data_IF_932295532430
#
_entry.id   IF_932295532430
#
_cell.length_a   1.000
_cell.length_b   1.000
_cell.length_c   1.000
_cell.angle_alpha   90.00
_cell.angle_beta   90.00
_cell.angle_gamma   90.00
#
_symmetry.space_group_name_H-M   'P 1'
#
loop_
_entity.id
_entity.type
_entity.pdbx_description
1 polymer ?
#
# COMPACT_ATOMS: atom_id res chain seq x y z
N UNK A 1 -38.92 -30.31 -39.63
CA UNK A 1 -39.48 -29.02 -40.18
C UNK A 1 -38.35 -28.26 -40.77
N UNK A 2 -38.04 -28.12 -41.78
CA UNK A 2 -36.83 -27.21 -42.45
C UNK A 2 -36.82 -25.38 -42.14
N UNK A 3 -36.18 -24.94 -42.23
CA UNK A 3 -35.51 -23.49 -42.61
C UNK A 3 -34.09 -24.13 -42.39
N UNK A 4 -33.26 -24.03 -42.87
CA UNK A 4 -32.54 -23.18 -44.57
C UNK A 4 -32.02 -21.86 -43.55
N UNK A 5 -30.81 -21.74 -43.35
CA UNK A 5 -29.94 -20.46 -43.60
C UNK A 5 -28.98 -20.53 -45.15
N UNK A 6 -28.77 -20.00 -45.54
CA UNK A 6 -27.44 -20.06 -46.54
C UNK A 6 -27.12 -18.58 -47.23
N UNK A 7 -25.75 -18.38 -47.41
CA UNK A 7 -25.04 -16.90 -48.25
C UNK A 7 -25.00 -16.30 -46.55
N UNK A 8 -23.95 -15.81 -47.03
CA UNK A 8 -22.46 -16.02 -48.06
C UNK A 8 -20.95 -15.43 -48.05
N UNK A 9 -20.12 -15.97 -48.34
CA UNK A 9 -19.06 -15.99 -47.41
C UNK A 9 -18.05 -14.88 -48.89
N UNK A 10 -18.02 -13.94 -48.44
CA UNK A 10 -17.20 -12.99 -49.21
C UNK A 10 -16.19 -12.10 -48.85
N UNK A 11 -15.13 -12.35 -48.98
CA UNK A 11 -13.58 -12.61 -48.56
C UNK A 11 -13.51 -10.95 -48.50
N UNK A 12 -12.92 -10.13 -48.20
CA UNK A 12 -11.93 -8.73 -48.83
C UNK A 12 -11.06 -8.80 -47.37
N UNK A 13 -9.90 -8.85 -48.55
CA UNK A 13 -8.69 -8.76 -48.18
C UNK A 13 -8.29 -7.46 -46.93
N UNK A 14 -7.59 -8.00 -45.92
CA UNK A 14 -6.80 -7.40 -45.34
C UNK A 14 -6.77 -5.85 -44.92
N UNK A 15 -6.66 -5.98 -43.82
CA UNK A 15 -5.71 -5.04 -43.21
C UNK A 15 -5.84 -5.37 -41.61
N UNK A 16 -4.44 -6.12 -41.15
CA UNK A 16 -3.92 -6.08 -40.00
C UNK A 16 -3.21 -4.54 -39.72
N UNK A 17 -4.56 -3.85 -39.17
CA UNK A 17 -4.05 -3.42 -38.22
C UNK A 17 -3.19 -3.57 -36.70
N UNK A 18 -1.66 -3.41 -37.42
CA UNK A 18 -0.93 -3.30 -36.12
C UNK A 18 -0.87 -2.46 -35.71
N UNK A 19 -1.80 -3.09 -33.92
CA UNK A 19 -1.40 -1.62 -32.88
C UNK A 19 -0.27 -1.59 -32.60
N UNK A 20 0.02 0.14 -32.59
CA UNK A 20 1.10 0.75 -32.38
C UNK A 20 1.76 0.51 -31.33
N UNK A 21 2.86 -0.30 -31.67
CA UNK A 21 3.81 -0.91 -30.59
C UNK A 21 4.60 0.32 -29.16
N UNK A 22 4.48 -0.52 -28.01
CA UNK A 22 5.54 -1.31 -27.34
C UNK A 22 5.92 0.14 -26.13
N UNK A 23 5.08 1.43 -26.49
CA UNK A 23 5.75 2.71 -25.23
C UNK A 23 4.60 2.91 -25.23
N UNK A 24 3.43 2.69 -25.03
CA UNK A 24 2.08 2.76 -24.38
C UNK A 24 2.11 1.93 -22.78
N UNK A 25 2.99 0.89 -22.69
CA UNK A 25 2.89 -0.05 -21.78
C UNK A 25 3.74 0.51 -20.63
N UNK A 26 5.14 0.88 -20.95
CA UNK A 26 6.19 1.47 -20.09
C UNK A 26 5.73 2.79 -19.32
N UNK A 27 4.83 3.50 -19.36
CA UNK A 27 4.59 5.10 -19.55
C UNK A 27 3.52 4.97 -18.52
N UNK A 28 2.68 3.72 -18.96
CA UNK A 28 2.16 3.53 -17.48
C UNK A 28 2.51 2.72 -15.69
N UNK A 29 3.56 1.85 -16.22
CA UNK A 29 4.12 1.30 -14.96
C UNK A 29 5.00 2.61 -14.22
N UNK A 30 5.88 3.41 -15.00
CA UNK A 30 6.31 4.14 -14.01
C UNK A 30 5.20 5.24 -13.66
N UNK A 31 4.38 5.29 -14.02
CA UNK A 31 3.31 6.47 -13.05
C UNK A 31 3.29 5.58 -12.21
N UNK A 32 2.34 4.19 -12.33
CA UNK A 32 2.27 3.33 -11.19
C UNK A 32 3.03 3.29 -10.26
N UNK A 33 4.95 3.34 -10.48
CA UNK A 33 5.38 3.24 -9.90
C UNK A 33 5.66 4.62 -8.83
N UNK A 34 5.76 5.61 -9.64
CA UNK A 34 5.35 6.88 -9.16
C UNK A 34 4.21 6.69 -8.04
N UNK A 35 2.95 6.62 -8.73
CA UNK A 35 1.86 6.37 -7.78
C UNK A 35 1.79 5.85 -6.07
N UNK A 36 2.89 4.81 -5.94
CA UNK A 36 3.20 3.44 -4.93
C UNK A 36 4.13 4.45 -4.30
N UNK A 37 5.38 4.94 -4.84
CA UNK A 37 6.04 5.87 -4.29
C UNK A 37 5.19 7.14 -3.60
N UNK A 38 4.17 8.01 -4.12
CA UNK A 38 3.68 9.01 -3.44
C UNK A 38 2.82 8.38 -2.30
N UNK A 39 2.31 7.18 -2.75
CA UNK A 39 1.38 6.02 -1.09
C UNK A 39 2.40 6.16 -0.12
N UNK A 40 3.81 5.75 -0.76
CA UNK A 40 4.49 5.40 0.84
C UNK A 40 4.74 6.45 1.29
N UNK A 41 5.04 7.92 0.80
CA UNK A 41 5.73 9.00 1.41
C UNK A 41 4.50 9.65 2.33
N UNK A 42 3.02 9.52 1.72
CA UNK A 42 1.76 9.80 2.63
C UNK A 42 1.93 8.92 3.91
N UNK A 43 1.66 7.51 3.70
CA UNK A 43 2.30 6.63 4.72
C UNK A 43 3.51 6.82 5.40
N UNK A 44 4.59 7.48 5.05
CA UNK A 44 5.55 7.90 6.08
C UNK A 44 5.10 9.16 7.14
N UNK A 45 4.60 10.16 6.13
CA UNK A 45 4.20 11.51 6.91
C UNK A 45 3.38 11.13 7.77
N UNK A 46 2.12 10.23 7.78
CA UNK A 46 1.35 9.97 8.23
C UNK A 46 1.47 8.96 9.62
N UNK A 47 2.51 7.82 9.96
CA UNK A 47 3.13 8.06 11.13
C UNK A 47 4.43 8.91 11.59
N UNK A 48 4.47 9.99 10.87
CA UNK A 48 5.22 10.78 11.52
C UNK A 48 4.66 11.55 12.71
N UNK A 49 3.22 11.86 11.89
CA UNK A 49 2.06 12.76 12.43
C UNK A 49 1.83 11.89 13.34
N UNK A 50 1.44 10.84 13.77
CA UNK A 50 1.57 10.29 15.21
C UNK A 50 2.22 9.67 16.42
N UNK A 51 3.46 10.53 16.21
CA UNK A 51 4.82 10.79 17.52
C UNK A 51 4.06 11.40 18.35
N UNK A 52 3.64 12.22 18.56
CA UNK A 52 2.68 13.29 19.67
C UNK A 52 1.53 12.37 20.01
N UNK A 53 0.79 11.85 19.31
CA UNK A 53 -0.35 11.16 20.14
C UNK A 53 0.49 9.80 20.58
N UNK A 54 1.05 8.96 19.94
CA UNK A 54 1.92 7.97 20.62
C UNK A 54 2.61 8.49 22.01
N UNK A 55 3.65 9.58 21.99
CA UNK A 55 4.53 10.15 23.23
C UNK A 55 3.11 10.13 24.50
N UNK A 56 2.07 10.91 24.38
CA UNK A 56 1.15 11.21 25.06
C UNK A 56 0.54 10.03 25.39
N UNK A 57 0.31 8.77 24.88
CA UNK A 57 -0.59 7.64 24.96
C UNK A 57 0.10 7.15 25.95
N UNK A 58 2.26 6.63 25.48
CA UNK A 58 2.98 5.96 26.58
C UNK A 58 3.04 6.78 27.41
N UNK A 59 3.06 8.05 27.76
CA UNK A 59 3.27 9.11 29.22
C UNK A 59 2.51 8.92 29.90
N UNK A 60 1.38 8.26 29.68
CA UNK A 60 0.06 8.34 30.56
C UNK A 60 0.42 7.67 31.67
N UNK A 61 -0.33 8.37 33.22
CA UNK A 61 0.28 7.72 34.13
C UNK A 61 -1.24 6.52 34.86
N UNK A 62 -2.31 7.44 34.20
CA UNK A 62 -3.81 6.78 34.84
C UNK A 62 -4.31 6.54 33.46
N UNK A 63 -5.39 4.95 34.19
CA UNK A 63 -6.21 4.45 33.07
C UNK A 63 -7.25 5.54 32.33
N UNK A 64 -7.53 6.91 33.29
CA UNK A 64 -8.48 7.61 32.67
C UNK A 64 -7.84 8.63 31.36
N UNK A 65 -6.07 8.60 31.59
CA UNK A 65 -5.60 9.48 30.94
C UNK A 65 -5.34 8.31 29.78
N UNK A 66 -4.91 7.00 29.62
CA UNK A 66 -4.56 6.33 28.63
C UNK A 66 -6.05 5.57 28.17
N UNK A 67 -6.91 5.96 28.37
CA UNK A 67 -8.62 5.97 27.54
C UNK A 67 -8.19 6.60 26.76
N UNK A 68 -8.87 8.11 27.03
CA UNK A 68 -8.51 8.99 26.50
C UNK A 68 -7.67 9.15 25.54
N UNK A 69 -6.41 9.03 25.46
CA UNK A 69 -5.25 9.47 24.39
C UNK A 69 -5.07 8.16 23.50
N UNK A 70 -5.72 6.63 24.41
CA UNK A 70 -6.04 5.98 23.13
C UNK A 70 -6.79 6.24 22.23
N UNK A 71 -8.28 6.54 22.25
CA UNK A 71 -9.15 7.13 21.13
C UNK A 71 -8.59 8.21 20.64
N UNK A 72 -7.70 9.23 20.91
CA UNK A 72 -7.09 10.40 20.39
C UNK A 72 -6.19 9.61 19.32
N UNK A 73 -4.92 8.32 19.92
CA UNK A 73 -4.36 7.60 18.64
C UNK A 73 -5.20 6.92 17.78
N UNK A 74 -6.04 6.50 18.09
CA UNK A 74 -6.98 5.32 17.44
C UNK A 74 -7.18 6.48 16.04
N UNK A 75 -8.02 7.50 16.57
CA UNK A 75 -8.86 8.29 15.67
C UNK A 75 -7.57 9.09 14.21
N UNK A 76 -6.10 9.30 14.67
CA UNK A 76 -5.38 9.66 14.15
C UNK A 76 -4.74 8.56 13.21
N UNK A 77 -4.72 7.47 13.61
CA UNK A 77 -4.27 6.02 13.10
C UNK A 77 -5.05 6.07 12.13
N UNK A 78 -6.40 5.66 12.27
CA UNK A 78 -7.89 5.60 11.34
C UNK A 78 -7.58 6.36 9.98
N UNK A 79 -6.72 7.16 10.14
CA UNK A 79 -6.32 8.23 9.11
C UNK A 79 -5.33 7.47 7.89
N UNK A 80 -4.15 6.86 8.45
CA UNK A 80 -3.52 5.53 8.47
C UNK A 80 -3.65 4.62 7.35
N UNK A 81 -5.06 3.93 8.11
CA UNK A 81 -5.36 3.04 7.88
C UNK A 81 -6.06 3.33 6.48
N UNK A 82 -6.87 4.49 6.53
CA UNK A 82 -7.57 4.24 5.11
C UNK A 82 -6.43 4.66 3.69
N UNK A 83 -5.26 4.68 4.11
CA UNK A 83 -4.49 5.05 3.11
C UNK A 83 -4.40 3.84 2.01
N UNK A 84 -4.11 2.85 2.80
CA UNK A 84 -4.32 1.15 2.25
C UNK A 84 -5.29 1.06 1.62
N UNK A 85 -6.47 1.68 1.25
CA UNK A 85 -7.67 1.35 0.48
C UNK A 85 -6.85 1.57 -1.02
N UNK A 86 -6.32 1.99 -1.60
CA UNK A 86 -5.44 2.35 -2.89
C UNK A 86 -4.20 1.34 -3.27
N UNK A 87 -4.38 0.28 -1.88
CA UNK A 87 -3.32 -0.77 -2.45
C UNK A 87 -4.15 -1.78 -3.63
N UNK A 88 -5.45 -2.24 -3.27
CA UNK A 88 -6.51 -3.07 -4.00
C UNK A 88 -6.22 -2.71 -5.19
N UNK A 89 -6.28 -1.19 -5.99
CA UNK A 89 -6.07 -0.91 -7.51
C UNK A 89 -4.36 -1.22 -7.74
N UNK A 90 -3.71 -1.35 -6.90
CA UNK A 90 -2.40 -1.57 -7.34
C UNK A 90 -1.81 -3.22 -7.67
N UNK A 91 -2.73 -3.56 -6.58
CA UNK A 91 -2.40 -5.12 -6.90
C UNK A 91 -3.14 -5.69 -8.15
N UNK A 92 -4.57 -5.26 -8.56
CA UNK A 92 -4.87 -5.71 -9.51
C UNK A 92 -4.27 -5.44 -10.91
N UNK A 93 -3.26 -3.94 -11.21
CA UNK A 93 -2.70 -3.82 -11.98
C UNK A 93 -0.69 -4.63 -11.88
N UNK A 94 -0.70 -5.37 -10.91
CA UNK A 94 0.48 -6.17 -10.74
C UNK A 94 -0.05 -7.96 -11.01
N UNK A 95 -1.09 -8.16 -10.99
CA UNK A 95 -1.80 -9.20 -11.75
C UNK A 95 -1.34 -8.84 -13.26
N UNK A 96 -1.53 -7.78 -13.80
CA UNK A 96 -1.90 -7.89 -15.50
C UNK A 96 -0.90 -8.92 -16.03
N UNK A 97 -1.30 -8.97 -16.97
CA UNK A 97 -0.29 -10.04 -18.15
C UNK A 97 0.75 -9.00 -18.80
N UNK A 98 0.09 -7.62 -19.17
CA UNK A 98 0.44 -6.65 -20.76
C UNK A 98 2.14 -5.83 -19.84
N UNK A 99 2.63 -6.34 -19.29
CA UNK A 99 3.82 -5.78 -18.82
C UNK A 99 5.38 -6.95 -19.18
N UNK A 100 6.61 -6.18 -19.14
CA UNK A 100 7.23 -6.80 -19.29
C UNK A 100 8.26 -7.75 -18.31
N UNK A 101 8.44 -8.65 -18.33
CA UNK A 101 9.00 -9.91 -17.36
C UNK A 101 9.41 -9.07 -16.02
N UNK A 102 10.50 -8.01 -16.61
CA UNK A 102 11.26 -8.00 -15.24
C UNK A 102 10.69 -5.89 -15.11
N UNK A 103 10.37 -5.45 -15.80
CA UNK A 103 9.05 -4.07 -14.70
C UNK A 103 8.03 -4.88 -13.62
N UNK A 104 7.84 -5.75 -14.55
CA UNK A 104 6.26 -7.02 -13.30
C UNK A 104 6.73 -7.07 -12.11
N UNK A 105 8.36 -8.03 -12.25
CA UNK A 105 8.01 -8.53 -11.27
C UNK A 105 8.88 -7.25 -10.12
N UNK A 106 9.43 -6.61 -10.25
CA UNK A 106 9.75 -5.24 -9.70
C UNK A 106 8.81 -4.58 -9.11
N UNK A 107 7.60 -4.63 -10.15
CA UNK A 107 6.51 -2.98 -9.40
C UNK A 107 5.72 -4.75 -8.42
N UNK A 108 5.88 -5.78 -8.59
CA UNK A 108 5.11 -6.81 -7.71
C UNK A 108 5.95 -7.17 -6.61
N UNK A 109 7.18 -6.87 -6.29
CA UNK A 109 8.03 -6.46 -5.40
C UNK A 109 7.62 -5.32 -4.63
N UNK A 110 7.47 -4.11 -5.17
CA UNK A 110 6.60 -3.06 -4.89
C UNK A 110 5.70 -3.34 -3.40
N UNK A 111 4.30 -4.33 -4.78
CA UNK A 111 2.94 -4.22 -4.12
C UNK A 111 3.01 -5.51 -2.94
N UNK A 112 3.89 -5.91 -3.30
CA UNK A 112 4.03 -7.52 -1.95
C UNK A 112 4.40 -6.60 -0.43
N UNK A 113 5.44 -5.53 -0.91
CA UNK A 113 6.12 -4.95 0.60
C UNK A 113 5.14 -4.07 0.99
N UNK A 114 4.00 -3.18 0.27
CA UNK A 114 3.20 -2.47 0.80
C UNK A 114 2.07 -3.16 1.01
N UNK A 115 1.54 -4.32 0.69
CA UNK A 115 0.57 -5.49 1.96
C UNK A 115 1.52 -5.56 2.86
N UNK A 116 2.50 -6.08 3.11
CA UNK A 116 3.43 -5.90 4.50
C UNK A 116 3.26 -5.30 5.70
N UNK A 117 2.96 -3.87 4.88
CA UNK A 117 3.19 -2.54 6.07
C UNK A 117 1.89 -2.47 6.17
N UNK A 118 1.00 -2.79 4.97
CA UNK A 118 -0.67 -2.90 5.50
C UNK A 118 -1.06 -4.01 6.44
N UNK A 119 -0.77 -5.22 6.34
CA UNK A 119 -0.56 -6.02 7.43
C UNK A 119 -0.42 -5.83 9.07
N UNK A 120 0.61 -5.24 9.28
CA UNK A 120 1.35 -4.66 9.92
C UNK A 120 0.11 -3.20 10.89
N UNK A 121 -0.12 -2.47 10.11
CA UNK A 121 -1.26 -1.26 10.37
C UNK A 121 -2.84 -2.10 10.83
N UNK A 122 -3.09 -3.63 10.29
CA UNK A 122 -4.35 -3.69 11.20
C UNK A 122 -3.89 -4.52 12.14
N UNK A 123 -3.05 -5.23 12.17
CA UNK A 123 -2.40 -5.62 13.64
C UNK A 123 -2.38 -5.03 14.75
N UNK A 124 -1.90 -3.65 14.71
CA UNK A 124 -1.87 -2.08 15.31
C UNK A 124 -3.16 -1.58 15.99
N UNK A 125 -3.83 -1.91 14.58
CA UNK A 125 -5.73 -0.99 14.88
C UNK A 125 -5.93 -2.36 15.99
N UNK A 126 -5.67 -3.85 15.50
CA UNK A 126 -6.02 -5.05 16.37
C UNK A 126 -5.86 -4.73 17.82
N UNK A 127 -4.55 -4.49 18.30
CA UNK A 127 -3.86 -4.25 19.40
C UNK A 127 -4.76 -3.13 19.82
N UNK A 128 -5.06 -1.98 19.38
CA UNK A 128 -5.09 -0.63 19.73
C UNK A 128 -6.35 -1.01 20.43
N UNK A 129 -7.40 -1.37 19.77
CA UNK A 129 -9.00 -2.25 19.99
C UNK A 129 -9.17 -3.20 21.29
N UNK A 130 -8.23 -4.31 21.52
CA UNK A 130 -7.51 -4.71 22.56
C UNK A 130 -7.14 -4.06 24.03
N UNK A 131 -6.29 -2.95 23.81
CA UNK A 131 -6.32 -2.30 24.89
C UNK A 131 -7.23 -1.05 25.54
N UNK A 132 -8.22 -1.14 24.81
CA UNK A 132 -9.97 -1.22 25.34
C UNK A 132 -10.13 -1.57 26.24
N UNK A 133 -9.91 -2.74 26.50
CA UNK A 133 -10.74 -3.90 26.85
C UNK A 133 -9.85 -4.59 27.79
N UNK A 134 -8.30 -4.34 28.41
CA UNK A 134 -7.01 -4.28 28.75
C UNK A 134 -7.10 -3.48 30.35
N UNK A 135 -6.61 -3.94 31.31
CA UNK A 135 -6.23 -3.43 32.57
C UNK A 135 -4.89 -3.71 33.12
N UNK A 136 -4.12 -2.61 34.04
CA UNK A 136 -3.35 -2.58 34.40
C UNK A 136 -1.94 -3.38 33.96
N UNK A 137 -1.12 -4.29 34.05
CA UNK A 137 0.09 -5.15 33.26
C UNK A 137 0.12 -5.01 32.21
N UNK A 138 -1.31 -5.63 32.21
CA UNK A 138 -1.79 -5.98 30.18
C UNK A 138 -1.87 -5.11 29.56
N UNK A 139 -2.73 -3.76 29.80
CA UNK A 139 -2.60 -2.90 29.26
C UNK A 139 -1.14 -2.04 28.77
N UNK A 140 -0.47 -2.04 29.52
CA UNK A 140 0.87 -1.12 29.52
C UNK A 140 1.92 -2.36 28.84
N UNK A 141 1.84 -3.08 28.27
CA UNK A 141 2.66 -4.11 27.74
C UNK A 141 1.73 -3.76 26.16
N UNK A 142 0.43 -4.20 26.29
CA UNK A 142 -0.04 -3.27 25.18
C UNK A 142 0.30 -2.08 24.58
N UNK A 143 0.34 -1.59 25.48
CA UNK A 143 1.14 -0.10 25.06
C UNK A 143 2.43 -0.06 24.25
N UNK A 144 3.21 -0.66 25.20
CA UNK A 144 4.96 -0.96 25.26
C UNK A 144 4.66 -1.54 23.41
N UNK A 145 3.89 -2.41 23.28
CA UNK A 145 4.16 -3.48 21.63
C UNK A 145 3.50 -2.46 20.56
N UNK A 146 2.92 -1.47 20.78
CA UNK A 146 2.03 -1.04 19.80
C UNK A 146 3.48 0.63 19.83
N UNK A 147 4.39 1.02 20.75
CA UNK A 147 4.94 1.75 20.59
C UNK A 147 6.59 1.13 19.48
N UNK A 148 6.48 -0.37 20.46
CA UNK A 148 7.49 -0.93 19.06
C UNK A 148 6.93 -1.10 17.70
N UNK A 149 5.67 -1.70 17.58
CA UNK A 149 5.60 -1.89 15.91
C UNK A 149 5.36 -0.31 14.99
N UNK A 150 4.94 0.58 15.69
CA UNK A 150 4.92 1.98 15.34
C UNK A 150 6.60 2.55 14.69
N UNK A 151 7.34 2.37 15.83
CA UNK A 151 8.84 2.53 15.44
C UNK A 151 9.48 2.02 14.24
N UNK A 152 9.32 0.23 14.51
CA UNK A 152 9.76 -0.87 13.33
C UNK A 152 9.02 -0.20 12.08
N UNK A 153 7.71 0.03 12.13
CA UNK A 153 6.96 0.31 10.86
C UNK A 153 7.57 2.02 10.36
N UNK A 154 7.96 2.82 11.43
CA UNK A 154 8.24 3.65 10.28
C UNK A 154 10.04 3.72 9.72
N UNK A 155 10.94 2.78 10.00
CA UNK A 155 12.00 2.19 9.89
C UNK A 155 11.55 1.44 8.03
N UNK A 156 10.61 0.34 8.18
CA UNK A 156 10.12 -0.20 7.07
C UNK A 156 9.94 0.33 5.96
N UNK A 157 8.68 1.69 6.11
CA UNK A 157 8.39 2.59 5.73
C UNK A 157 9.92 3.29 4.81
N UNK A 158 10.46 4.22 5.46
CA UNK A 158 11.63 4.95 5.34
C UNK A 158 12.38 4.05 4.20
N UNK A 159 13.18 2.55 4.79
CA UNK A 159 13.84 1.77 3.43
C UNK A 159 13.16 1.48 2.67
N UNK A 160 11.81 1.20 2.26
CA UNK A 160 11.10 1.10 1.38
C UNK A 160 10.81 2.23 0.17
N UNK A 161 10.91 3.37 0.83
CA UNK A 161 10.93 4.53 -0.14
C UNK A 161 11.72 4.81 -0.43
N UNK A 162 13.03 4.76 0.49
CA UNK A 162 14.69 4.86 -0.29
C UNK A 162 14.42 3.91 -1.35
N UNK A 163 14.52 2.98 -1.27
CA UNK A 163 14.82 1.79 -2.23
C UNK A 163 14.06 2.16 -3.48
N UNK A 164 12.79 2.37 -3.61
CA UNK A 164 11.87 2.94 -4.30
C UNK A 164 12.07 4.16 -5.23
N UNK A 165 12.49 4.80 -4.50
CA UNK A 165 13.22 6.21 -5.06
C UNK A 165 14.74 5.78 -5.91
N UNK A 166 15.75 5.20 -5.40
CA UNK A 166 16.95 5.14 -6.03
C UNK A 166 16.68 3.73 -7.36
N UNK A 167 15.51 2.89 -7.27
CA UNK A 167 15.22 1.97 -8.39
C UNK A 167 14.87 3.06 -9.48
N UNK A 168 13.37 4.20 -9.07
CA UNK A 168 13.37 5.29 -10.16
C UNK A 168 14.29 6.05 -11.04
N UNK A 169 15.29 6.41 -9.83
CA UNK A 169 16.41 7.35 -10.49
C UNK A 169 17.21 6.55 -11.29
N UNK A 170 17.38 5.22 -11.11
CA UNK A 170 18.33 4.41 -12.32
C UNK A 170 17.50 4.00 -13.45
N UNK A 171 16.44 3.71 -13.18
CA UNK A 171 15.66 3.25 -14.29
C UNK A 171 15.13 4.56 -15.29
N UNK A 172 15.39 6.18 -15.10
CA UNK A 172 15.40 7.12 -15.73
C UNK A 172 16.20 7.50 -16.35
N UNK A 173 17.60 7.42 -15.53
CA UNK A 173 19.37 7.51 -16.02
C UNK A 173 19.32 6.44 -16.79
N UNK A 174 18.93 5.36 -17.74
CA UNK A 174 19.41 4.46 -18.22
C UNK A 174 18.52 4.59 -20.41
N UNK A 175 17.50 5.30 -20.01
CA UNK A 175 16.86 5.42 -21.05
C UNK A 175 17.61 6.97 -21.79
#
# INVERSE_FOLDING_TARGET
>A
MSLAWSGEVTGAKGTTESLPEGISSARSIMESLRAVLRMRQDIEQRISDLGRPLECLISAETTDDIQKYLRDFLTEFNKLSKAGASLAGFTILALSKDLELLERDQFRAQIASLWEVYGRLKQIECTCTLCHALEDDALRRGLEYIEEQICDLQVVCEEGTAQLKGDLEMSESAN
#
